data_IF_927609162672
#
_entry.id   IF_927609162672
#
_cell.length_a   1.000
_cell.length_b   1.000
_cell.length_c   1.000
_cell.angle_alpha   90.00
_cell.angle_beta   90.00
_cell.angle_gamma   90.00
#
_symmetry.space_group_name_H-M   'P 1'
#
loop_
_entity.id
_entity.type
_entity.pdbx_description
1 polymer ?
#
# COMPACT_ATOMS: atom_id res chain seq x y z
N UNK A 1 -24.39 9.88 -9.38
CA UNK A 1 -24.01 8.97 -9.26
C UNK A 1 -24.59 7.58 -7.99
N UNK A 2 -24.79 7.01 -9.02
CA UNK A 2 -25.84 5.73 -7.93
C UNK A 2 -24.24 4.99 -7.26
N UNK A 3 -25.27 4.11 -6.54
CA UNK A 3 -23.96 3.03 -5.33
C UNK A 3 -22.93 2.24 -6.11
N UNK A 4 -23.71 1.58 -7.67
CA UNK A 4 -23.51 0.79 -8.20
C UNK A 4 -22.42 1.13 -8.87
N UNK A 5 -22.49 2.55 -9.71
CA UNK A 5 -21.49 2.75 -10.45
C UNK A 5 -20.54 2.85 -9.87
N UNK A 6 -20.63 3.86 -9.01
CA UNK A 6 -19.37 4.11 -7.85
C UNK A 6 -18.44 2.90 -7.58
N UNK A 7 -19.55 1.64 -6.75
CA UNK A 7 -18.40 0.57 -6.72
C UNK A 7 -17.66 -0.19 -8.43
N UNK A 8 -18.35 0.12 -9.51
CA UNK A 8 -18.12 -0.27 -10.51
C UNK A 8 -16.96 0.86 -11.16
N UNK A 9 -17.05 2.10 -10.90
CA UNK A 9 -15.67 2.80 -10.97
C UNK A 9 -14.46 2.37 -10.36
N UNK A 10 -14.50 2.26 -8.73
CA UNK A 10 -13.77 1.65 -7.97
C UNK A 10 -12.90 0.05 -8.68
N UNK A 11 -13.96 -0.77 -9.45
CA UNK A 11 -13.40 -1.71 -9.94
C UNK A 11 -12.40 -1.15 -11.22
N UNK A 12 -12.90 -0.88 -11.80
CA UNK A 12 -12.35 -0.22 -13.09
C UNK A 12 -10.86 0.58 -13.21
N UNK A 13 -10.62 1.37 -11.79
CA UNK A 13 -9.62 1.97 -11.34
C UNK A 13 -8.10 0.84 -10.83
N UNK A 14 -9.02 0.24 -9.95
CA UNK A 14 -8.35 -1.22 -9.61
C UNK A 14 -7.49 -1.88 -10.21
N UNK A 15 -8.27 -2.28 -11.65
CA UNK A 15 -8.32 -3.17 -13.22
C UNK A 15 -6.74 -2.82 -13.64
N UNK A 16 -6.80 -0.71 -13.53
CA UNK A 16 -5.90 -0.22 -13.95
C UNK A 16 -4.38 0.00 -12.66
N UNK A 17 -4.47 -0.94 -11.84
CA UNK A 17 -3.35 -1.04 -11.16
C UNK A 17 -3.33 -0.13 -10.05
N UNK A 18 -4.34 0.91 -9.82
CA UNK A 18 -4.37 2.14 -9.38
C UNK A 18 -4.66 1.85 -7.56
N UNK A 19 -3.81 2.08 -6.88
CA UNK A 19 -3.95 1.53 -5.12
C UNK A 19 -5.44 2.08 -4.85
N UNK A 20 -5.83 1.90 -3.98
CA UNK A 20 -7.25 2.44 -2.84
C UNK A 20 -7.05 4.00 -2.17
N UNK A 21 -5.86 4.69 -1.56
CA UNK A 21 -5.63 5.53 -2.00
C UNK A 21 -5.80 6.87 -2.83
N UNK A 22 -5.75 6.06 -4.13
CA UNK A 22 -5.25 6.98 -4.88
C UNK A 22 -6.37 7.00 -5.59
N UNK A 23 -7.41 5.72 -6.11
CA UNK A 23 -8.88 5.71 -5.91
C UNK A 23 -9.61 6.75 -5.61
N UNK A 24 -9.41 6.68 -4.22
CA UNK A 24 -10.41 7.93 -3.29
C UNK A 24 -10.13 8.97 -3.63
N UNK A 25 -8.78 9.50 -4.33
CA UNK A 25 -8.34 10.97 -4.76
C UNK A 25 -9.51 11.47 -5.83
N UNK A 26 -9.03 10.01 -6.97
CA UNK A 26 -10.28 10.25 -8.01
C UNK A 26 -11.34 10.19 -8.37
N UNK A 27 -11.64 9.80 -7.49
CA UNK A 27 -13.05 9.69 -7.01
C UNK A 27 -13.70 11.05 -6.38
N UNK A 28 -13.04 11.78 -5.45
CA UNK A 28 -13.22 12.77 -5.23
C UNK A 28 -12.69 14.26 -6.07
N UNK A 29 -12.28 14.35 -6.36
CA UNK A 29 -11.48 15.38 -7.15
C UNK A 29 -12.51 15.20 -8.89
N UNK A 30 -12.41 14.30 -9.18
CA UNK A 30 -12.99 13.91 -11.09
C UNK A 30 -14.10 13.69 -10.83
N UNK A 31 -14.68 13.03 -10.06
CA UNK A 31 -16.52 12.23 -9.66
C UNK A 31 -17.40 13.15 -9.07
N UNK A 32 -16.54 14.05 -8.01
CA UNK A 32 -17.13 14.95 -7.17
C UNK A 32 -18.24 13.74 -5.44
N UNK A 33 -17.11 12.97 -5.55
CA UNK A 33 -17.84 11.89 -4.45
C UNK A 33 -16.97 12.17 -3.14
N UNK A 34 -17.06 12.69 -2.36
CA UNK A 34 -16.53 13.53 -1.51
C UNK A 34 -15.90 12.33 -0.44
N UNK A 35 -17.05 11.51 0.14
CA UNK A 35 -16.97 10.35 1.28
C UNK A 35 -17.49 8.80 0.48
N UNK A 36 -16.68 8.01 -0.15
CA UNK A 36 -17.22 7.02 -0.72
C UNK A 36 -18.14 5.65 0.33
N UNK A 37 -17.54 5.89 1.55
CA UNK A 37 -18.33 5.50 3.20
C UNK A 37 -20.19 6.23 2.92
N UNK A 38 -20.08 7.20 2.96
CA UNK A 38 -21.42 7.42 2.73
C UNK A 38 -22.54 7.18 1.55
N UNK A 39 -21.97 7.31 0.66
CA UNK A 39 -22.66 6.39 -0.39
C UNK A 39 -22.75 5.41 -0.76
N UNK A 40 -21.89 4.12 -0.31
CA UNK A 40 -21.55 3.06 -1.06
C UNK A 40 -21.53 2.51 0.47
N UNK A 41 -21.78 2.51 1.64
CA UNK A 41 -22.14 2.13 2.55
C UNK A 41 -20.54 1.49 3.17
N UNK A 42 -19.53 1.29 2.60
CA UNK A 42 -18.70 0.34 3.15
C UNK A 42 -17.44 0.98 2.23
N UNK A 43 -15.60 1.17 3.54
CA UNK A 43 -14.75 1.79 2.73
C UNK A 43 -14.43 1.08 1.35
N UNK A 44 -13.62 1.62 0.99
CA UNK A 44 -12.95 1.12 -0.26
C UNK A 44 -12.08 -0.06 -0.42
N UNK A 45 -11.34 0.14 0.95
CA UNK A 45 -10.32 -1.46 1.09
C UNK A 45 -11.61 -2.81 0.92
N UNK A 46 -12.55 -2.61 1.61
CA UNK A 46 -13.54 -3.53 1.64
C UNK A 46 -14.36 -3.82 0.01
N UNK A 47 -14.78 -3.20 -0.33
CA UNK A 47 -14.97 -2.97 -1.35
C UNK A 47 -14.23 -3.45 -2.39
N UNK A 48 -13.09 -3.44 -2.21
CA UNK A 48 -11.66 -4.48 -3.22
C UNK A 48 -12.03 -6.06 -2.87
N UNK A 49 -11.82 -5.86 -1.69
CA UNK A 49 -11.63 -7.21 -0.40
C UNK A 49 -12.53 -8.11 -1.17
N UNK A 50 -14.24 -7.55 -1.46
CA UNK A 50 -15.32 -8.01 -1.54
C UNK A 50 -15.29 -8.42 -3.17
N UNK A 51 -14.75 -7.95 -4.07
CA UNK A 51 -14.70 -7.91 -5.14
C UNK A 51 -13.52 -8.97 -5.57
N UNK A 52 -12.67 -9.47 -4.22
CA UNK A 52 -11.55 -10.27 -4.88
C UNK A 52 -10.58 -9.50 -5.54
N UNK A 53 -10.04 -8.18 -5.53
CA UNK A 53 -9.21 -7.55 -6.00
C UNK A 53 -8.53 -6.78 -5.38
N UNK A 54 -8.34 -7.09 -4.02
CA UNK A 54 -7.28 -6.33 -2.89
C UNK A 54 -5.84 -6.95 -2.58
N UNK A 55 -5.28 -6.23 -2.86
CA UNK A 55 -3.46 -6.42 -3.17
C UNK A 55 -3.63 -7.59 -1.67
N UNK A 56 -2.36 -8.45 -2.18
CA UNK A 56 -2.10 -9.51 -0.79
C UNK A 56 -1.33 -8.43 -0.14
N UNK A 57 -0.45 -7.20 -0.24
CA UNK A 57 0.30 -6.52 0.40
C UNK A 57 -0.63 -5.52 1.35
N UNK A 58 -0.52 -5.19 2.14
CA UNK A 58 -1.09 -3.47 2.48
C UNK A 58 -0.28 -2.58 1.39
N UNK A 59 -1.17 -1.62 1.36
CA UNK A 59 -0.67 -0.89 0.97
C UNK A 59 0.39 0.01 1.58
N UNK A 60 0.07 0.74 2.65
CA UNK A 60 1.59 1.39 3.36
C UNK A 60 2.53 0.15 3.74
N UNK A 61 2.71 -1.09 3.96
CA UNK A 61 3.95 -2.10 3.79
C UNK A 61 4.30 -1.50 2.50
N UNK A 62 3.60 -2.00 1.14
CA UNK A 62 4.22 -2.04 0.55
C UNK A 62 5.17 -0.54 0.08
N UNK A 63 4.55 0.08 0.51
CA UNK A 63 5.25 1.89 0.33
C UNK A 63 6.28 2.03 0.89
N UNK A 64 6.46 1.68 1.99
CA UNK A 64 7.42 1.67 2.77
C UNK A 64 8.47 0.80 2.47
N UNK A 65 8.16 -0.38 1.94
CA UNK A 65 9.56 -1.50 1.49
C UNK A 65 9.97 -0.93 0.21
N UNK A 66 9.34 -0.34 -0.48
CA UNK A 66 9.09 0.42 -1.80
C UNK A 66 10.58 1.73 -1.61
N UNK A 67 10.03 2.55 -0.89
CA UNK A 67 10.69 3.34 0.07
C UNK A 67 12.24 3.02 0.13
N UNK A 68 12.19 1.75 1.05
CA UNK A 68 13.40 1.27 1.71
C UNK A 68 14.66 0.45 0.37
N UNK A 69 13.34 0.10 -0.64
CA UNK A 69 14.44 -0.52 -2.03
C UNK A 69 15.29 0.59 -2.40
N UNK A 70 14.35 1.86 -2.60
CA UNK A 70 15.18 3.10 -3.22
C UNK A 70 16.42 3.40 -2.22
N UNK A 71 16.19 3.71 -1.30
CA UNK A 71 17.49 4.15 -0.10
C UNK A 71 18.64 3.43 -0.20
N UNK A 72 18.34 2.20 -0.05
CA UNK A 72 19.36 0.83 -0.56
C UNK A 72 19.98 1.22 -1.69
N UNK A 73 19.17 1.33 -2.92
CA UNK A 73 20.08 1.42 -4.08
C UNK A 73 21.02 2.24 -4.49
N UNK A 74 20.31 3.85 -3.54
CA UNK A 74 20.90 4.94 -3.35
C UNK A 74 22.44 4.70 -2.31
N UNK A 75 22.27 4.05 -1.20
CA UNK A 75 23.63 3.49 -0.79
C UNK A 75 24.14 2.80 -1.26
N UNK A 76 24.38 2.04 -1.76
CA UNK A 76 24.66 1.01 -2.69
C UNK A 76 26.37 1.67 -3.44
N UNK A 77 25.89 3.01 -4.15
CA UNK A 77 26.43 4.02 -4.63
C UNK A 77 27.12 4.89 -3.88
N UNK A 78 26.39 5.33 -3.36
CA UNK A 78 26.73 6.87 -2.19
C UNK A 78 27.08 5.95 -0.66
N UNK A 79 27.89 5.03 -0.03
CA UNK A 79 28.43 4.55 0.88
C UNK A 79 28.72 5.61 1.98
N UNK A 80 29.03 6.90 2.01
CA UNK A 80 29.39 7.64 2.59
C UNK A 80 28.47 8.49 3.32
N UNK A 81 26.93 8.65 2.54
CA UNK A 81 25.73 9.13 3.20
C UNK A 81 25.25 8.43 4.48
N UNK A 82 25.72 9.24 5.68
CA UNK A 82 25.47 8.54 7.06
C UNK A 82 23.74 9.27 6.75
N UNK A 83 23.28 10.07 6.53
CA UNK A 83 21.77 10.44 6.99
C UNK A 83 20.94 9.76 6.07
N UNK A 84 20.83 9.04 4.53
CA UNK A 84 20.75 8.23 4.33
C UNK A 84 20.79 6.90 5.18
N UNK A 85 21.70 6.34 5.76
CA UNK A 85 21.77 5.19 6.51
C UNK A 85 20.84 5.04 7.41
N UNK A 86 21.12 6.37 8.41
CA UNK A 86 20.36 6.51 9.65
C UNK A 86 18.79 6.70 8.77
N UNK A 87 18.01 7.25 7.76
CA UNK A 87 16.61 7.25 7.72
C UNK A 87 16.26 5.53 6.96
N UNK A 88 17.24 4.92 6.55
CA UNK A 88 17.00 3.64 6.25
C UNK A 88 16.59 2.98 7.37
N UNK A 89 17.36 2.68 8.03
CA UNK A 89 16.79 2.51 9.63
C UNK A 89 15.97 2.59 10.36
N UNK A 90 15.09 3.95 10.38
CA UNK A 90 13.65 4.41 10.34
C UNK A 90 12.95 3.47 9.53
N UNK A 91 12.80 3.99 8.53
CA UNK A 91 11.96 3.24 7.64
C UNK A 91 11.94 1.59 7.72
N UNK A 92 12.67 1.49 8.21
CA UNK A 92 13.21 -0.47 8.45
C UNK A 92 12.30 -0.67 9.97
N UNK A 93 12.90 0.13 11.04
CA UNK A 93 12.11 0.12 11.79
C UNK A 93 10.54 -0.01 11.65
N UNK A 94 10.29 1.31 11.08
CA UNK A 94 8.76 0.78 10.88
C UNK A 94 7.65 -0.13 10.22
N UNK A 95 8.67 -0.65 9.10
CA UNK A 95 8.18 -1.87 8.24
C UNK A 95 7.93 -3.15 9.26
N UNK A 96 8.96 -3.22 10.13
CA UNK A 96 9.02 -4.18 11.37
C UNK A 96 7.77 -4.14 12.09
N UNK A 97 7.64 -2.68 13.14
CA UNK A 97 6.73 -2.20 13.53
C UNK A 97 4.75 -2.99 12.53
N UNK A 98 5.13 -2.57 11.47
CA UNK A 98 3.97 -2.65 10.72
C UNK A 98 3.19 -3.99 10.70
N UNK A 99 4.46 -4.28 10.07
CA UNK A 99 4.52 -6.32 9.51
C UNK A 99 4.04 -6.65 11.18
N UNK A 100 4.56 -6.62 12.47
CA UNK A 100 3.69 -7.22 13.61
C UNK A 100 2.31 -6.97 13.85
N UNK A 101 1.75 -5.94 13.06
CA UNK A 101 0.64 -5.33 13.56
C UNK A 101 -0.16 -6.17 12.59
N UNK A 102 0.30 -5.90 11.51
CA UNK A 102 -0.89 -7.12 10.34
C UNK A 102 -0.39 -8.96 10.20
N UNK A 103 0.26 -9.08 11.09
CA UNK A 103 0.49 -10.44 11.19
C UNK A 103 -0.70 -10.53 12.73
N UNK A 104 -0.65 -9.77 13.39
CA UNK A 104 -1.59 -9.98 14.87
C UNK A 104 -3.41 -9.91 13.86
N UNK A 105 -3.62 -9.34 12.79
CA UNK A 105 -4.81 -8.56 12.48
C UNK A 105 -5.03 -10.07 11.42
N UNK A 106 -4.31 -10.61 11.07
CA UNK A 106 -3.82 -12.48 10.22
C UNK A 106 -4.32 -11.52 8.82
N UNK A 107 -4.03 -10.51 8.31
CA UNK A 107 -3.49 -10.19 7.07
C UNK A 107 -2.51 -10.63 6.33
N UNK A 108 -1.54 -10.46 6.85
CA UNK A 108 -0.32 -11.27 6.97
C UNK A 108 0.11 -12.85 7.38
N UNK A 109 0.61 -13.86 6.48
CA UNK A 109 1.08 -15.20 7.21
C UNK A 109 1.70 -14.78 8.24
N UNK A 110 1.99 -15.08 9.35
CA UNK A 110 2.78 -15.85 10.85
C UNK A 110 4.25 -15.97 10.16
N UNK A 111 4.70 -16.11 9.00
CA UNK A 111 5.93 -16.99 8.41
C UNK A 111 6.45 -15.50 7.78
N UNK A 112 5.29 -14.96 7.41
CA UNK A 112 5.92 -13.59 6.64
C UNK A 112 7.14 -12.55 7.21
N UNK A 113 8.67 -12.36 6.59
CA UNK A 113 9.50 -11.39 7.08
C UNK A 113 10.16 -10.75 6.12
N UNK A 114 9.92 -9.63 7.05
CA UNK A 114 11.20 -8.43 5.53
C UNK A 114 12.74 -8.94 5.53
N UNK A 115 13.42 -9.03 4.59
CA UNK A 115 14.04 -9.71 4.56
C UNK A 115 15.06 -8.46 2.86
N UNK A 116 16.23 -7.84 3.19
CA UNK A 116 16.77 -6.90 3.03
C UNK A 116 16.78 -7.63 1.27
N UNK A 117 17.56 -8.60 1.33
CA UNK A 117 17.39 -8.67 0.11
C UNK A 117 16.44 -9.54 -1.19
N UNK A 118 15.56 -9.77 -0.22
CA UNK A 118 13.75 -10.00 -1.19
C UNK A 118 13.03 -9.30 -1.06
N UNK A 119 13.41 -7.92 -0.68
CA UNK A 119 12.38 -6.79 -0.47
C UNK A 119 12.36 -6.25 -2.00
N UNK A 120 13.19 -5.80 -3.00
CA UNK A 120 13.09 -6.03 -4.27
C UNK A 120 11.99 -6.89 -5.12
N UNK A 121 11.99 -7.75 -4.83
CA UNK A 121 10.97 -8.86 -5.45
C UNK A 121 9.58 -8.29 -5.02
N UNK A 122 8.94 -8.39 -3.79
CA UNK A 122 7.95 -7.89 -3.19
C UNK A 122 7.51 -6.46 -3.63
N UNK A 123 8.25 -5.66 -4.04
CA UNK A 123 7.78 -4.52 -4.66
C UNK A 123 8.02 -3.92 -5.99
N UNK A 124 8.26 -4.76 -6.81
CA UNK A 124 8.53 -5.08 -8.42
C UNK A 124 7.16 -4.82 -9.15
#
# INVERSE_FOLDING_TARGET
MTTDEVQDQIVKMAKKGLRPSQIGVILRDSHGVGQVRRLAGNKIFRILKSKGMAPELPEDLYHLVKKAVAIRKHLERSRKDIDSKYRLILVESRIHRLARYYKTKRQLPPTWKYESGTAASLVS
#
